data_IF_268008039449
#
_entry.id   IF_268008039449
#
_cell.length_a   1.000
_cell.length_b   1.000
_cell.length_c   1.000
_cell.angle_alpha   90.00
_cell.angle_beta   90.00
_cell.angle_gamma   90.00
#
_symmetry.space_group_name_H-M   'P 1'
#
loop_
_entity.id
_entity.type
_entity.pdbx_description
1 polymer ?
#
# COMPACT_ATOMS: atom_id res chain seq x y z
N UNK A 1 -20.79 5.11 -5.44
CA UNK A 1 -20.05 5.49 -4.29
C UNK A 1 -19.22 3.93 -4.75
N UNK A 2 -17.68 4.04 -5.33
CA UNK A 2 -16.92 2.47 -5.02
C UNK A 2 -16.10 2.73 -4.30
N UNK A 3 -16.22 2.17 -3.00
CA UNK A 3 -14.63 2.00 -1.89
C UNK A 3 -14.77 0.91 -2.10
N UNK A 4 -13.33 0.36 -2.74
CA UNK A 4 -12.86 -1.18 -2.91
C UNK A 4 -13.07 -1.73 -1.65
N UNK A 5 -13.82 -2.19 -0.44
CA UNK A 5 -13.45 -2.84 0.61
C UNK A 5 -13.03 -4.70 -0.02
N UNK A 6 -11.78 -4.73 0.28
CA UNK A 6 -11.42 -5.86 0.48
C UNK A 6 -11.21 -6.64 1.55
N UNK A 7 -12.39 -7.25 2.13
CA UNK A 7 -12.14 -7.96 3.03
C UNK A 7 -11.46 -9.66 3.16
N UNK A 8 -10.55 -9.89 3.41
CA UNK A 8 -9.66 -10.83 3.81
C UNK A 8 -10.13 -11.92 4.93
N UNK A 9 -11.09 -12.86 3.86
CA UNK A 9 -11.67 -13.95 4.90
C UNK A 9 -10.92 -14.88 3.78
N UNK A 10 -10.49 -16.05 4.94
CA UNK A 10 -10.28 -16.97 4.33
C UNK A 10 -11.45 -17.94 3.80
N UNK A 11 -11.68 -18.18 2.58
CA UNK A 11 -12.76 -19.35 1.95
C UNK A 11 -14.23 -18.73 1.80
N UNK A 12 -14.09 -18.19 1.01
CA UNK A 12 -15.82 -17.98 0.37
C UNK A 12 -15.36 -18.52 -1.25
N UNK A 13 -15.26 -19.01 -1.79
CA UNK A 13 -15.64 -19.15 -3.19
C UNK A 13 -16.98 -18.69 -3.71
N UNK A 14 -16.94 -17.59 -4.59
CA UNK A 14 -17.94 -16.76 -5.36
C UNK A 14 -18.59 -17.35 -7.04
N UNK A 15 -19.43 -17.60 -6.94
CA UNK A 15 -19.66 -17.65 -8.17
C UNK A 15 -20.32 -16.43 -8.80
N UNK A 16 -19.25 -16.18 -9.54
CA UNK A 16 -19.40 -15.09 -10.64
C UNK A 16 -20.95 -15.04 -11.41
N UNK A 17 -21.52 -13.67 -10.98
CA UNK A 17 -22.69 -12.93 -11.76
C UNK A 17 -22.83 -11.52 -11.71
N UNK A 18 -22.31 -11.07 -12.69
CA UNK A 18 -22.13 -9.23 -12.99
C UNK A 18 -23.49 -8.70 -12.94
N UNK A 19 -23.20 -7.80 -11.43
CA UNK A 19 -23.59 -6.91 -11.26
C UNK A 19 -23.26 -5.94 -10.25
N UNK A 20 -22.41 -5.18 -10.54
CA UNK A 20 -21.45 -4.18 -9.34
C UNK A 20 -22.25 -2.69 -9.23
N UNK A 21 -23.52 -3.13 -8.77
CA UNK A 21 -24.05 -1.73 -7.74
C UNK A 21 -25.27 -2.08 -6.95
N UNK A 22 -24.92 -2.70 -5.83
CA UNK A 22 -25.61 -2.98 -4.84
C UNK A 22 -25.01 -1.92 -3.38
N UNK A 23 -25.52 -1.10 -3.01
CA UNK A 23 -24.93 -0.43 -2.11
C UNK A 23 -25.29 -1.72 -0.90
N UNK A 24 -24.12 -1.89 -0.20
CA UNK A 24 -24.07 -3.21 0.79
C UNK A 24 -23.73 -2.03 2.14
N UNK A 25 -25.32 -2.47 2.60
CA UNK A 25 -25.84 -2.49 3.75
C UNK A 25 -25.30 -3.81 4.76
N UNK A 26 -23.85 -3.27 5.14
CA UNK A 26 -23.24 -4.20 6.09
C UNK A 26 -24.28 -5.00 7.33
N UNK A 27 -24.92 -5.50 7.45
CA UNK A 27 -25.55 -6.29 8.39
C UNK A 27 -24.05 -7.11 8.71
N UNK A 28 -22.83 -6.60 9.53
CA UNK A 28 -21.81 -7.22 10.17
C UNK A 28 -22.25 -8.12 11.49
N UNK A 29 -22.28 -9.25 10.77
CA UNK A 29 -22.13 -10.21 11.93
C UNK A 29 -21.50 -10.34 13.15
N UNK A 30 -21.44 -10.56 14.26
CA UNK A 30 -20.08 -10.89 15.46
C UNK A 30 -19.46 -11.29 15.21
N UNK A 31 -18.87 -12.34 14.11
CA UNK A 31 -18.16 -13.60 13.46
C UNK A 31 -17.09 -12.66 12.84
N UNK A 32 -17.37 -11.38 12.29
CA UNK A 32 -16.35 -10.39 11.63
C UNK A 32 -15.65 -9.48 12.27
N UNK A 33 -15.89 -9.41 13.13
CA UNK A 33 -14.77 -8.38 14.51
C UNK A 33 -13.62 -8.28 15.12
N UNK A 34 -13.17 -9.55 14.30
CA UNK A 34 -11.67 -9.45 14.35
C UNK A 34 -10.75 -9.82 13.28
N UNK A 35 -11.49 -9.64 12.36
CA UNK A 35 -10.56 -9.52 11.40
C UNK A 35 -9.85 -7.75 10.84
N UNK A 36 -8.96 -8.34 9.55
CA UNK A 36 -7.89 -7.19 8.95
C UNK A 36 -9.02 -6.62 7.82
N UNK A 37 -8.92 -5.38 8.01
CA UNK A 37 -9.46 -4.57 6.27
C UNK A 37 -8.34 -3.95 5.88
N UNK A 38 -8.82 -3.82 3.91
CA UNK A 38 -8.11 -3.13 3.55
C UNK A 38 -8.45 -1.69 2.65
N UNK A 39 -8.65 -0.87 3.08
CA UNK A 39 -9.10 0.28 2.67
C UNK A 39 -8.48 1.27 1.53
N UNK A 40 -8.84 1.40 0.67
CA UNK A 40 -8.91 2.86 0.22
C UNK A 40 -9.51 3.95 0.15
N UNK A 41 -8.61 4.51 1.14
CA UNK A 41 -9.40 5.89 1.42
C UNK A 41 -9.71 6.92 0.83
N UNK A 42 -8.96 6.66 -0.43
CA UNK A 42 -9.01 7.92 -1.25
C UNK A 42 -8.68 7.27 -2.35
N UNK A 43 -9.54 8.37 -3.79
CA UNK A 43 -9.54 7.41 -5.24
C UNK A 43 -8.00 8.35 -5.79
N UNK A 44 -7.74 8.80 -4.86
CA UNK A 44 -6.34 10.08 -5.64
C UNK A 44 -4.87 8.96 -5.75
N UNK A 45 -4.47 9.01 -6.98
CA UNK A 45 -2.75 8.79 -6.63
C UNK A 45 -1.91 9.69 -8.37
N UNK A 46 -1.17 10.31 -7.62
CA UNK A 46 0.03 10.74 -8.85
C UNK A 46 0.84 9.97 -9.14
N UNK A 47 1.06 9.23 -9.33
CA UNK A 47 1.80 7.89 -9.86
C UNK A 47 0.63 7.54 -11.31
N UNK A 48 1.89 7.56 -12.53
CA UNK A 48 1.25 6.72 -13.61
C UNK A 48 1.82 5.06 -13.87
N UNK A 49 2.02 4.26 -12.89
CA UNK A 49 2.75 3.31 -13.07
C UNK A 49 1.84 2.43 -14.55
N UNK A 50 2.56 2.22 -15.41
CA UNK A 50 2.14 1.19 -16.81
C UNK A 50 0.95 0.08 -16.50
N UNK A 51 1.57 -0.59 -15.56
CA UNK A 51 0.53 -2.05 -15.39
C UNK A 51 -0.38 -1.50 -14.29
N UNK A 52 -0.84 -0.54 -13.76
CA UNK A 52 -1.63 -0.22 -12.27
C UNK A 52 -2.91 -0.29 -13.03
N UNK A 53 -4.11 -1.44 -12.65
CA UNK A 53 -5.29 -1.21 -12.95
C UNK A 53 -5.76 0.15 -12.94
N UNK A 54 -5.54 1.46 -12.81
CA UNK A 54 -5.73 2.87 -12.26
C UNK A 54 -5.91 3.08 -14.00
N UNK A 55 -4.75 2.29 -15.11
CA UNK A 55 -5.18 2.80 -15.94
C UNK A 55 -5.46 2.75 -16.87
N UNK A 56 -6.72 1.62 -17.01
CA UNK A 56 -7.35 1.00 -17.67
C UNK A 56 -8.61 1.46 -16.78
N UNK A 57 -8.98 2.50 -16.21
CA UNK A 57 -10.12 3.00 -15.99
C UNK A 57 -10.36 4.56 -16.49
N UNK A 58 -11.45 4.46 -16.89
CA UNK A 58 -11.41 6.09 -18.02
C UNK A 58 -11.83 6.78 -17.34
N UNK A 59 -12.69 6.66 -16.18
CA UNK A 59 -13.64 7.60 -15.58
C UNK A 59 -13.18 7.03 -13.90
N UNK A 60 -12.41 7.80 -12.81
CA UNK A 60 -12.00 7.63 -11.22
C UNK A 60 -12.69 8.20 -10.55
N UNK A 61 -14.11 8.68 -10.18
CA UNK A 61 -14.51 9.71 -9.29
C UNK A 61 -13.63 9.71 -8.06
N UNK A 62 -13.67 11.10 -8.35
CA UNK A 62 -12.58 12.07 -6.94
C UNK A 62 -13.86 11.58 -5.88
N UNK A 63 -13.35 10.88 -4.81
CA UNK A 63 -13.82 10.17 -3.37
C UNK A 63 -12.56 10.18 -2.38
N UNK A 64 -12.89 10.47 -1.00
CA UNK A 64 -12.24 10.96 -0.12
C UNK A 64 -13.25 9.78 1.13
N UNK A 65 -12.43 9.25 1.56
CA UNK A 65 -13.58 8.48 2.95
C UNK A 65 -13.37 9.38 3.97
N UNK A 66 -14.70 9.71 4.30
CA UNK A 66 -15.13 10.82 5.77
C UNK A 66 -14.72 9.99 7.15
N UNK A 67 -14.06 11.44 7.52
CA UNK A 67 -14.46 10.35 9.01
C UNK A 67 -15.22 10.09 9.91
N UNK A 68 -16.62 9.96 9.42
CA UNK A 68 -17.51 9.44 10.48
C UNK A 68 -17.83 7.92 9.34
N UNK A 69 -17.68 7.97 7.85
CA UNK A 69 -17.48 6.37 7.59
C UNK A 69 -16.08 5.83 8.34
N UNK A 70 -15.02 6.22 8.04
CA UNK A 70 -14.26 5.65 9.28
C UNK A 70 -14.52 5.13 10.19
N UNK A 71 -15.03 6.13 11.48
CA UNK A 71 -15.74 5.68 12.49
C UNK A 71 -16.12 4.43 12.84
N UNK A 72 -17.41 4.13 11.45
CA UNK A 72 -17.72 3.00 11.21
C UNK A 72 -16.90 1.69 10.95
N UNK A 73 -16.01 1.67 10.21
CA UNK A 73 -15.24 0.90 10.06
C UNK A 73 -14.11 0.58 11.43
N UNK A 74 -13.69 1.65 12.46
CA UNK A 74 -12.83 1.63 13.15
C UNK A 74 -14.13 0.64 14.34
N UNK A 75 -14.83 0.70 14.44
CA UNK A 75 -15.79 -0.27 15.31
C UNK A 75 -15.70 -1.45 15.09
N UNK A 76 -15.52 -1.62 13.96
CA UNK A 76 -15.47 -3.03 13.57
C UNK A 76 -14.69 -4.15 12.94
N UNK A 77 -13.25 -3.58 12.98
CA UNK A 77 -12.33 -4.53 12.66
C UNK A 77 -11.14 -3.68 13.66
N UNK A 78 -9.93 -4.64 14.07
CA UNK A 78 -8.64 -4.70 14.70
C UNK A 78 -7.66 -4.49 13.57
N UNK A 79 -7.57 -4.70 12.80
CA UNK A 79 -6.33 -4.15 11.91
C UNK A 79 -6.82 -3.53 10.95
N UNK A 80 -5.99 -2.39 10.13
CA UNK A 80 -6.36 -1.60 8.78
C UNK A 80 -4.46 -1.83 8.32
N UNK A 81 -5.20 -1.72 7.18
CA UNK A 81 -4.19 -1.79 6.06
C UNK A 81 -4.81 -1.10 4.95
N UNK A 82 -3.77 0.55 4.85
CA UNK A 82 -4.19 1.23 4.00
C UNK A 82 -3.54 0.84 2.60
N UNK A 83 -3.97 -0.06 1.84
CA UNK A 83 -2.97 -0.37 0.54
C UNK A 83 -4.36 -0.30 -0.95
N UNK A 84 -3.93 1.24 -1.16
CA UNK A 84 -4.62 1.61 -2.63
C UNK A 84 -4.59 0.52 -3.96
N UNK A 85 -5.37 -0.07 -4.24
CA UNK A 85 -5.84 -1.03 -4.89
C UNK A 85 -5.47 0.04 -6.73
N UNK A 86 -6.05 1.29 -6.66
CA UNK A 86 -5.91 2.50 -7.45
C UNK A 86 -5.72 3.57 -7.10
N UNK A 87 -5.16 3.76 -5.92
CA UNK A 87 -5.04 4.86 -5.17
C UNK A 87 -3.77 5.14 -4.26
N UNK A 88 -3.31 6.17 -3.44
CA UNK A 88 -2.68 5.97 -2.51
C UNK A 88 -3.01 6.62 -1.35
N UNK A 89 -2.31 6.19 -0.23
CA UNK A 89 -3.48 5.96 0.60
C UNK A 89 -2.74 8.29 1.69
N UNK A 90 -1.23 8.30 1.17
CA UNK A 90 -0.97 9.50 1.36
C UNK A 90 -1.44 10.90 0.32
N UNK A 91 -2.26 10.44 -0.20
CA UNK A 91 -3.34 11.46 -0.80
C UNK A 91 -3.95 11.98 -0.11
N UNK A 92 -4.80 11.02 0.88
CA UNK A 92 -6.04 11.71 1.80
C UNK A 92 -5.59 12.66 2.72
N UNK A 93 -5.95 13.79 2.74
CA UNK A 93 -5.60 15.27 3.44
C UNK A 93 -5.78 14.53 4.93
N UNK A 94 -6.32 13.72 5.52
CA UNK A 94 -6.55 13.19 6.95
C UNK A 94 -6.31 12.35 7.11
N UNK A 95 -5.00 11.67 6.94
CA UNK A 95 -4.59 10.15 6.95
C UNK A 95 -4.11 10.31 8.40
N UNK A 96 -3.00 11.43 8.84
CA UNK A 96 -2.77 11.06 9.49
C UNK A 96 -3.96 11.17 11.21
N UNK A 97 -5.00 11.71 11.00
CA UNK A 97 -6.35 11.90 11.77
C UNK A 97 -6.75 10.67 11.67
N UNK A 98 -6.62 9.58 10.75
CA UNK A 98 -6.84 7.99 10.95
C UNK A 98 -6.36 7.52 11.32
N UNK A 99 -4.75 7.79 11.46
CA UNK A 99 -3.84 6.97 12.01
C UNK A 99 -4.39 7.18 13.88
N UNK A 100 -4.24 8.44 13.85
CA UNK A 100 -4.28 8.75 15.44
C UNK A 100 -5.55 7.98 16.04
N UNK A 101 -6.38 7.98 15.27
CA UNK A 101 -7.68 6.87 16.32
C UNK A 101 -7.77 5.97 16.04
N UNK A 102 -6.75 5.20 14.92
CA UNK A 102 -7.06 3.65 15.29
C UNK A 102 -6.08 3.52 16.15
N UNK A 103 -4.06 3.98 16.57
CA UNK A 103 -3.54 4.22 17.64
C UNK A 103 -4.60 4.29 19.39
N UNK A 104 -5.39 5.35 18.74
CA UNK A 104 -6.00 5.75 20.35
C UNK A 104 -7.09 4.58 20.32
N UNK A 105 -7.29 3.68 19.44
CA UNK A 105 -8.11 2.48 19.95
C UNK A 105 -7.40 1.33 20.26
N UNK A 106 -6.20 1.69 20.33
CA UNK A 106 -5.08 0.26 20.32
C UNK A 106 -5.09 -1.05 19.28
N UNK A 107 -5.35 -0.28 18.12
CA UNK A 107 -5.57 -1.32 16.88
C UNK A 107 -4.23 -1.32 15.75
N UNK A 108 -4.31 -2.29 15.18
CA UNK A 108 -3.25 -2.46 14.46
C UNK A 108 -3.17 -1.69 12.61
N UNK A 109 -2.17 -1.17 12.42
CA UNK A 109 -2.12 -0.34 11.26
C UNK A 109 -1.39 -0.91 10.17
N UNK A 110 -0.91 -1.11 8.70
CA UNK A 110 -0.23 -1.42 7.58
C UNK A 110 -0.42 -0.01 7.28
N UNK A 111 0.65 0.99 6.53
CA UNK A 111 0.52 1.93 5.18
C UNK A 111 1.35 1.36 4.51
N UNK A 112 1.00 1.30 2.90
CA UNK A 112 1.59 1.25 1.61
C UNK A 112 1.58 2.67 1.10
N UNK A 113 2.74 3.35 0.81
CA UNK A 113 3.21 4.65 -0.22
C UNK A 113 3.42 4.17 -1.06
N UNK A 114 3.95 5.00 -2.09
CA UNK A 114 4.82 5.27 -3.13
C UNK A 114 4.59 6.44 -3.59
N UNK A 115 3.08 7.37 -3.77
CA UNK A 115 3.41 8.87 -3.74
C UNK A 115 4.33 9.66 -2.99
N UNK A 116 5.05 10.25 -3.92
CA UNK A 116 5.88 11.49 -3.15
C UNK A 116 5.55 12.92 -3.35
N UNK A 117 4.59 13.41 -3.28
CA UNK A 117 3.90 14.73 -4.12
C UNK A 117 3.35 15.38 -2.73
N UNK A 118 3.36 15.03 -1.60
CA UNK A 118 3.44 15.58 -0.22
C UNK A 118 4.49 16.47 0.69
N UNK A 119 4.41 17.23 0.93
CA UNK A 119 5.51 17.75 1.60
C UNK A 119 5.97 16.99 2.81
N UNK A 120 7.52 17.04 3.03
CA UNK A 120 7.92 16.10 4.04
C UNK A 120 7.52 15.73 5.44
N UNK A 121 7.06 17.43 5.81
CA UNK A 121 6.43 17.53 6.91
C UNK A 121 5.02 16.54 7.05
N UNK A 122 4.07 16.42 6.13
CA UNK A 122 2.89 16.00 6.14
C UNK A 122 3.11 14.17 6.73
N UNK A 123 3.95 13.56 5.51
CA UNK A 123 4.49 11.94 5.93
C UNK A 123 5.25 12.43 7.51
N UNK A 124 5.97 12.91 7.71
CA UNK A 124 6.23 12.63 9.59
C UNK A 124 5.26 12.81 10.42
N UNK A 125 4.25 13.77 10.09
CA UNK A 125 2.77 14.39 10.98
C UNK A 125 2.12 12.58 10.87
N UNK A 126 2.46 12.21 9.71
CA UNK A 126 1.20 10.70 9.70
C UNK A 126 2.33 10.07 10.80
N UNK A 127 3.35 9.59 10.46
CA UNK A 127 4.67 8.81 10.98
C UNK A 127 4.30 8.52 12.76
N UNK A 128 4.21 10.23 13.40
CA UNK A 128 4.05 10.45 14.84
C UNK A 128 2.52 10.54 14.91
N UNK A 129 1.40 9.97 14.31
CA UNK A 129 0.00 9.77 14.59
C UNK A 129 0.22 8.26 15.04
N UNK A 130 0.72 7.92 14.45
CA UNK A 130 0.87 5.86 14.92
C UNK A 130 2.07 5.25 15.02
N UNK A 131 2.25 5.90 16.48
CA UNK A 131 4.01 5.36 16.70
C UNK A 131 3.91 3.41 16.18
N UNK A 132 3.12 2.55 16.26
CA UNK A 132 3.08 1.28 16.23
C UNK A 132 2.88 0.96 15.12
N UNK A 133 2.18 1.52 13.87
CA UNK A 133 2.51 1.35 12.82
C UNK A 133 3.86 0.77 11.80
N UNK A 134 3.26 -0.10 10.86
CA UNK A 134 3.77 -0.90 10.10
C UNK A 134 3.98 -0.09 8.61
N UNK A 135 4.89 0.31 7.93
CA UNK A 135 5.08 1.61 6.61
C UNK A 135 5.60 0.59 5.21
N UNK A 136 4.99 0.61 4.56
CA UNK A 136 5.69 0.09 3.30
C UNK A 136 5.71 0.97 2.09
N UNK A 137 7.22 1.20 2.09
CA UNK A 137 7.54 2.11 1.06
C UNK A 137 8.03 1.24 -0.49
N UNK A 138 6.77 1.39 -1.40
CA UNK A 138 6.94 1.25 -3.06
C UNK A 138 8.29 1.89 -3.48
N UNK A 139 9.10 1.21 -3.32
CA UNK A 139 10.71 1.63 -4.37
C UNK A 139 11.27 0.95 -5.19
N UNK A 140 10.84 0.62 -6.31
CA UNK A 140 10.88 -0.19 -7.40
C UNK A 140 12.47 -0.40 -7.93
N UNK A 141 13.34 -0.91 -7.62
CA UNK A 141 14.61 -0.82 -7.89
C UNK A 141 15.22 0.15 -7.26
N UNK A 142 16.61 0.59 -7.48
CA UNK A 142 17.36 1.59 -6.64
C UNK A 142 16.47 3.00 -6.36
N UNK A 143 16.67 3.68 -5.57
CA UNK A 143 15.94 4.98 -5.17
C UNK A 143 15.99 5.99 -6.75
N UNK A 144 17.03 6.39 -7.36
CA UNK A 144 17.22 6.83 -8.63
C UNK A 144 16.70 6.20 -9.72
N UNK A 145 16.31 5.13 -9.75
CA UNK A 145 15.85 4.04 -10.72
C UNK A 145 14.09 3.92 -10.50
N UNK A 146 13.59 3.71 -9.79
CA UNK A 146 12.14 3.60 -8.89
C UNK A 146 10.83 4.37 -10.38
N UNK A 147 11.64 5.66 -10.28
CA UNK A 147 10.44 6.52 -11.52
C UNK A 147 10.54 5.31 -12.89
N UNK A 148 11.14 4.64 -13.42
CA UNK A 148 11.17 3.67 -14.28
C UNK A 148 9.75 2.90 -14.82
N UNK A 149 9.63 2.14 -13.54
CA UNK A 149 7.82 1.69 -13.44
C UNK A 149 7.33 2.97 -12.34
N UNK A 150 7.61 3.16 -11.42
CA UNK A 150 6.62 4.45 -10.99
C UNK A 150 6.37 5.79 -10.93
N UNK A 151 6.06 5.70 -12.76
CA UNK A 151 5.93 7.25 -13.18
C UNK A 151 5.80 8.33 -12.84
N UNK A 152 6.34 9.43 -12.20
CA UNK A 152 6.11 10.53 -11.22
C UNK A 152 6.59 10.40 -10.41
N UNK A 153 7.25 9.41 -9.66
CA UNK A 153 7.91 8.99 -8.50
C UNK A 153 8.95 9.80 -8.21
N UNK A 154 9.07 10.75 -7.31
CA UNK A 154 11.07 11.36 -6.53
C UNK A 154 11.01 9.56 -5.52
N UNK A 155 11.94 8.48 -6.20
CA UNK A 155 12.39 7.50 -5.27
C UNK A 155 13.39 7.51 -4.44
N UNK A 156 14.30 8.55 -5.05
CA UNK A 156 15.52 9.34 -3.85
C UNK A 156 14.35 10.01 -2.63
N UNK A 157 13.42 11.06 -3.03
CA UNK A 157 12.47 11.16 -1.94
C UNK A 157 12.00 10.08 -0.66
N UNK A 158 11.52 9.35 -1.61
CA UNK A 158 10.84 8.16 -0.79
C UNK A 158 11.74 7.52 0.07
N UNK A 159 12.99 7.12 -0.42
CA UNK A 159 13.86 6.27 0.60
C UNK A 159 14.46 7.32 1.76
N UNK A 160 14.68 8.29 1.54
CA UNK A 160 15.13 9.76 2.51
C UNK A 160 13.92 9.45 3.88
N UNK A 161 12.60 9.51 3.05
CA UNK A 161 11.46 9.60 4.00
C UNK A 161 11.54 8.07 5.33
N UNK A 162 11.67 7.20 3.78
CA UNK A 162 11.70 5.98 4.34
C UNK A 162 12.71 5.74 5.63
N UNK A 163 13.86 6.44 5.87
CA UNK A 163 15.16 6.65 6.38
C UNK A 163 14.58 7.25 7.87
N UNK A 164 13.91 8.22 7.63
CA UNK A 164 13.80 9.19 8.36
C UNK A 164 12.25 8.41 9.22
N UNK A 165 11.35 7.98 8.49
CA UNK A 165 10.14 6.95 9.36
C UNK A 165 10.81 6.49 10.58
N UNK A 166 11.85 5.80 10.62
CA UNK A 166 12.58 4.95 11.73
C UNK A 166 12.73 5.48 12.84
N UNK A 167 12.38 6.83 13.01
CA UNK A 167 12.83 7.64 14.38
C UNK A 167 11.42 7.64 15.11
N UNK A 168 10.31 7.36 13.96
CA UNK A 168 8.72 7.36 14.58
C UNK A 168 7.82 5.71 14.84
N UNK A 169 7.94 5.15 13.60
CA UNK A 169 7.14 3.90 13.38
C UNK A 169 7.79 2.67 14.16
N UNK A 170 7.09 1.78 14.23
CA UNK A 170 7.48 0.44 14.48
C UNK A 170 8.26 -0.40 13.33
N UNK A 171 8.07 -0.29 12.19
CA UNK A 171 8.54 -0.84 10.98
C UNK A 171 8.74 -0.26 9.87
N UNK A 172 9.83 -0.10 9.13
CA UNK A 172 10.14 0.74 7.90
C UNK A 172 10.65 -0.64 6.98
N UNK A 173 9.76 -0.72 6.33
CA UNK A 173 9.91 -1.91 5.02
C UNK A 173 9.51 -1.55 3.33
N UNK A 174 11.09 -1.75 2.92
CA UNK A 174 10.97 -1.43 1.49
C UNK A 174 10.65 -2.19 0.82
N UNK A 175 9.05 -2.01 0.35
CA UNK A 175 8.81 -3.09 -0.61
C UNK A 175 9.46 -2.59 -2.47
N UNK A 176 9.73 -4.02 -2.72
CA UNK A 176 10.27 -3.92 -3.98
C UNK A 176 9.97 -4.94 -4.82
N UNK A 177 9.37 -4.34 -6.34
CA UNK A 177 8.87 -5.28 -7.11
C UNK A 177 9.97 -5.28 -8.17
N UNK A 178 9.74 -6.62 -8.55
CA UNK A 178 11.20 -7.46 -9.22
C UNK A 178 10.61 -7.06 -10.71
N UNK A 179 11.24 -6.55 -11.49
CA UNK A 179 11.26 -5.72 -12.71
C UNK A 179 12.43 -5.95 -13.58
N UNK A 180 12.18 -6.29 -15.11
CA UNK A 180 13.49 -6.59 -16.11
C UNK A 180 14.77 -5.61 -15.72
N UNK A 181 13.98 -4.12 -15.33
CA UNK A 181 15.39 -3.56 -15.26
C UNK A 181 15.75 -3.09 -14.04
N UNK A 182 15.57 -3.21 -12.93
CA UNK A 182 16.26 -3.67 -11.54
C UNK A 182 16.06 -5.38 -10.69
N UNK A 183 16.17 -6.47 -11.84
CA UNK A 183 16.53 -7.50 -11.27
C UNK A 183 17.97 -7.69 -10.79
N UNK A 184 18.74 -6.79 -11.40
CA UNK A 184 19.96 -7.01 -11.11
C UNK A 184 20.51 -6.56 -10.21
N UNK A 185 19.65 -5.28 -9.69
CA UNK A 185 19.56 -4.32 -8.45
C UNK A 185 19.34 -5.38 -7.14
N UNK A 186 18.85 -6.22 -6.89
CA UNK A 186 18.60 -6.91 -5.82
C UNK A 186 19.28 -6.67 -4.79
N UNK A 187 20.63 -7.59 -5.19
CA UNK A 187 21.65 -7.43 -3.89
C UNK A 187 22.05 -6.56 -2.94
N UNK A 188 22.16 -5.39 -4.25
CA UNK A 188 22.66 -4.18 -3.71
C UNK A 188 21.59 -3.17 -3.09
N UNK A 189 20.35 -3.77 -3.13
CA UNK A 189 18.96 -3.01 -2.31
C UNK A 189 18.99 -4.02 -0.97
N UNK A 190 19.60 -5.18 -1.55
CA UNK A 190 19.60 -6.03 0.29
C UNK A 190 20.74 -5.07 0.84
N UNK A 191 21.67 -4.94 0.44
CA UNK A 191 22.71 -4.36 1.26
C UNK A 191 22.76 -2.92 1.53
N UNK A 192 21.53 -2.36 0.85
CA UNK A 192 21.54 -1.10 1.89
C UNK A 192 20.45 -1.27 2.51
N UNK A 193 19.45 -1.97 2.59
CA UNK A 193 18.74 -2.04 3.76
C UNK A 193 19.68 -3.07 5.08
N UNK A 194 20.34 -3.68 4.59
CA UNK A 194 21.21 -3.82 6.04
C UNK A 194 22.14 -2.86 6.53
N UNK A 195 22.72 -2.18 5.72
CA UNK A 195 23.60 -0.42 5.96
C UNK A 195 22.48 0.25 6.94
N UNK A 196 21.24 0.25 6.68
CA UNK A 196 20.42 1.25 6.97
C UNK A 196 19.30 0.49 7.95
N UNK A 197 19.70 -0.54 8.48
CA UNK A 197 18.71 -1.62 8.98
C UNK A 197 17.30 -1.58 8.86
N UNK A 198 16.95 -1.39 7.64
CA UNK A 198 15.39 -1.63 7.02
C UNK A 198 15.34 -3.05 6.78
N UNK A 199 13.66 -3.65 6.81
CA UNK A 199 13.28 -4.58 6.38
C UNK A 199 12.88 -4.15 5.14
N UNK A 200 13.06 -5.21 4.48
CA UNK A 200 12.94 -5.87 2.51
C UNK A 200 11.89 -6.78 2.48
N UNK A 201 10.88 -6.41 2.03
CA UNK A 201 9.33 -6.67 1.21
C UNK A 201 10.07 -6.65 -0.16
N UNK A 202 10.71 -8.19 -0.85
CA UNK A 202 10.58 -8.62 -2.09
C UNK A 202 9.13 -8.95 -2.75
N UNK A 203 9.22 -8.87 -3.57
CA UNK A 203 7.67 -9.09 -4.18
C UNK A 203 7.89 -9.33 -6.13
N UNK A 204 7.51 -10.55 -6.27
CA UNK A 204 7.40 -11.03 -7.50
C UNK A 204 5.95 -10.86 -7.93
N UNK A 205 5.81 -9.96 -9.23
CA UNK A 205 4.91 -10.00 -9.74
C UNK A 205 4.05 -10.66 -10.91
N UNK A 206 3.13 -10.97 -11.39
CA UNK A 206 2.23 -12.18 -11.99
C UNK A 206 1.63 -11.15 -12.74
N UNK A 207 1.75 -10.05 -13.28
CA UNK A 207 0.39 -8.81 -13.95
C UNK A 207 1.81 -8.71 -15.39
N UNK A 208 1.67 -9.47 -16.08
CA UNK A 208 2.96 -9.17 -17.25
C UNK A 208 2.04 -10.13 -18.62
N UNK A 209 2.06 -9.28 -19.52
CA UNK A 209 1.75 -9.43 -20.77
C UNK A 209 2.86 -10.74 -21.18
N UNK A 210 2.14 -11.70 -22.33
CA UNK A 210 3.49 -12.61 -22.71
C UNK A 210 4.95 -11.94 -22.84
N UNK A 211 4.60 -10.50 -23.54
CA UNK A 211 5.91 -10.34 -24.51
C UNK A 211 5.98 -8.45 -23.43
N UNK A 212 5.70 -8.61 -22.04
CA UNK A 212 5.77 -7.20 -21.37
C UNK A 212 7.35 -7.13 -21.42
N UNK A 213 7.76 -6.16 -21.90
CA UNK A 213 9.40 -5.55 -21.16
C UNK A 213 9.46 -5.65 -20.36
N UNK A 214 8.77 -5.20 -19.25
CA UNK A 214 9.23 -5.00 -17.37
C UNK A 214 9.04 -6.32 -17.09
N UNK A 215 8.79 -7.63 -18.06
CA UNK A 215 9.07 -9.10 -17.36
C UNK A 215 10.41 -9.34 -16.99
N UNK A 216 10.62 -10.16 -15.86
CA UNK A 216 12.14 -10.09 -15.68
C UNK A 216 12.04 -11.56 -16.13
N UNK A 217 13.54 -11.75 -16.67
CA UNK A 217 14.40 -12.67 -17.58
C UNK A 217 14.16 -13.73 -16.74
N UNK A 218 14.54 -13.81 -15.00
CA UNK A 218 14.31 -15.07 -14.43
C UNK A 218 13.38 -14.99 -13.48
N UNK A 219 12.27 -15.56 -13.13
CA UNK A 219 11.43 -15.65 -12.34
C UNK A 219 11.57 -16.55 -10.75
N UNK A 220 12.80 -17.70 -11.09
CA UNK A 220 12.80 -18.85 -10.14
C UNK A 220 13.46 -18.45 -8.48
N UNK A 221 14.45 -17.08 -8.48
CA UNK A 221 15.03 -17.35 -7.83
C UNK A 221 14.75 -16.41 -6.86
N UNK A 222 13.64 -15.25 -6.50
CA UNK A 222 13.13 -14.60 -5.88
C UNK A 222 11.95 -15.25 -5.24
N UNK A 223 11.77 -15.74 -3.94
CA UNK A 223 11.13 -15.82 -3.20
C UNK A 223 11.36 -14.40 -2.31
N UNK A 224 10.01 -14.31 -2.27
CA UNK A 224 9.28 -14.59 -0.85
C UNK A 224 7.93 -13.17 -0.70
N UNK A 225 6.85 -14.04 -0.32
CA UNK A 225 6.22 -13.63 0.51
C UNK A 225 6.08 -14.30 2.10
N UNK A 226 7.04 -14.01 2.85
CA UNK A 226 6.67 -15.02 4.30
C UNK A 226 5.52 -14.14 4.56
N UNK A 227 4.47 -15.36 4.70
CA UNK A 227 2.86 -15.00 5.07
C UNK A 227 3.21 -14.77 6.65
N UNK A 228 3.70 -13.77 7.20
CA UNK A 228 3.50 -14.14 8.89
C UNK A 228 2.11 -13.63 8.84
N UNK A 229 1.53 -15.39 9.62
CA UNK A 229 0.23 -15.52 10.30
C UNK A 229 0.29 -14.70 11.52
#
# INVERSE_FOLDING_TARGET
MLLCVRLRSYHLRRKHNGNCAQSITLEISEFWTRGGVNLDISSRCTLACPNCARQSIADIPANLLSEAEFDTYLKHFDRFIFCGQISDPILHPKLDVFLSKIYAAGKMCSVHVAATHKPDAFYTKCFKAHPKSNWYFGIDGLPKDSHKYRVRQDGEKLFRLMLESRKYIAKSIWQYIIFKYNENDVDTAKALCIEHGLEMSLIKSNRWAKDDPLKPTSTDNYYIREQHE
#
